data_IF_401951004901
#
_entry.id   IF_401951004901
#
_cell.length_a   1.000
_cell.length_b   1.000
_cell.length_c   1.000
_cell.angle_alpha   90.00
_cell.angle_beta   90.00
_cell.angle_gamma   90.00
#
_symmetry.space_group_name_H-M   'P 1'
#
loop_
_entity.id
_entity.type
_entity.pdbx_description
1 polymer ?
#
# COMPACT_ATOMS: atom_id res chain seq x y z
N UNK A 1 14.10 -20.67 13.02
CA UNK A 1 12.78 -20.46 13.83
C UNK A 1 11.69 -21.44 13.01
N UNK A 2 10.93 -21.70 13.59
CA UNK A 2 9.76 -23.08 13.38
C UNK A 2 8.82 -22.25 12.25
N UNK A 3 8.45 -22.87 11.28
CA UNK A 3 7.18 -22.60 10.43
C UNK A 3 5.78 -23.13 11.27
N UNK A 4 4.86 -22.44 11.14
CA UNK A 4 3.63 -22.40 12.50
C UNK A 4 2.82 -22.61 11.27
N UNK A 5 2.66 -22.17 9.69
CA UNK A 5 1.64 -21.90 9.13
C UNK A 5 2.41 -22.06 7.48
N UNK A 6 1.75 -22.90 6.19
CA UNK A 6 1.94 -22.26 5.21
C UNK A 6 0.81 -21.98 4.62
N UNK A 7 0.21 -21.16 3.60
CA UNK A 7 -0.70 -21.18 3.21
C UNK A 7 -0.79 -21.76 1.60
N UNK A 8 0.54 -22.37 1.16
CA UNK A 8 0.44 -23.43 -0.19
C UNK A 8 -0.05 -22.27 -0.98
N UNK A 9 -1.32 -22.34 -1.74
CA UNK A 9 -2.12 -21.85 -3.00
C UNK A 9 -3.57 -21.48 -2.95
N UNK A 10 -3.59 -21.31 -1.46
CA UNK A 10 -4.77 -20.57 -1.11
C UNK A 10 -5.08 -19.17 -1.70
N UNK A 11 -3.67 -18.39 -0.94
CA UNK A 11 -4.35 -17.12 -1.82
C UNK A 11 -4.51 -17.20 -3.24
N UNK A 12 -3.85 -17.49 -4.16
CA UNK A 12 -4.20 -17.55 -5.51
C UNK A 12 -5.38 -18.14 -5.72
N UNK A 13 -5.74 -19.69 -4.78
CA UNK A 13 -7.29 -19.87 -5.41
C UNK A 13 -8.31 -18.66 -5.12
N UNK A 14 -7.84 -18.12 -3.88
CA UNK A 14 -9.53 -16.83 -3.47
C UNK A 14 -9.13 -16.14 -4.61
N UNK A 15 -8.18 -15.76 -5.12
CA UNK A 15 -7.92 -14.33 -5.75
C UNK A 15 -8.44 -15.06 -7.28
N UNK A 16 -8.13 -16.08 -7.43
CA UNK A 16 -8.62 -16.51 -8.79
C UNK A 16 -10.33 -16.66 -8.88
N UNK A 17 -10.89 -17.00 -7.81
CA UNK A 17 -12.61 -16.62 -7.41
C UNK A 17 -13.12 -15.47 -7.88
N UNK A 18 -12.02 -14.57 -7.47
CA UNK A 18 -12.76 -13.47 -7.79
C UNK A 18 -11.83 -12.34 -8.66
N UNK A 19 -11.42 -13.02 -10.27
CA UNK A 19 -11.26 -12.75 -11.38
C UNK A 19 -10.10 -11.87 -11.49
N UNK A 20 -9.07 -12.02 -10.55
CA UNK A 20 -7.93 -11.54 -10.30
C UNK A 20 -6.68 -12.05 -10.61
N UNK A 21 -6.60 -13.29 -10.57
CA UNK A 21 -5.30 -14.12 -11.03
C UNK A 21 -5.22 -13.83 -12.27
N UNK A 22 -3.90 -13.44 -12.27
CA UNK A 22 -3.35 -13.39 -14.15
C UNK A 22 -2.85 -15.04 -14.40
N UNK A 23 -3.55 -15.65 -15.58
CA UNK A 23 -3.44 -17.01 -15.90
C UNK A 23 -1.80 -16.43 -16.23
N UNK A 24 -1.28 -15.57 -17.31
CA UNK A 24 0.28 -16.26 -17.80
C UNK A 24 1.19 -15.81 -16.14
N UNK A 25 0.58 -15.49 -15.11
CA UNK A 25 1.95 -15.22 -14.19
C UNK A 25 1.47 -17.22 -13.42
N UNK A 26 0.76 -17.96 -13.95
CA UNK A 26 0.69 -19.84 -13.32
C UNK A 26 2.19 -20.29 -13.31
N UNK A 27 2.91 -20.19 -14.18
CA UNK A 27 4.08 -20.92 -14.35
C UNK A 27 4.96 -19.91 -14.17
N UNK A 28 4.98 -18.78 -13.15
CA UNK A 28 5.90 -18.33 -12.84
C UNK A 28 5.70 -17.77 -10.85
N UNK A 29 5.77 -16.65 -10.55
CA UNK A 29 5.57 -16.13 -9.30
C UNK A 29 4.57 -16.49 -8.79
N UNK A 30 3.24 -16.46 -9.69
CA UNK A 30 1.70 -16.00 -9.15
C UNK A 30 0.96 -14.87 -8.47
N UNK A 31 0.36 -14.72 -8.11
CA UNK A 31 -0.07 -13.45 -7.55
C UNK A 31 1.49 -12.52 -6.99
N UNK A 32 2.23 -12.95 -6.72
CA UNK A 32 3.35 -11.89 -5.97
C UNK A 32 3.35 -11.42 -4.77
N UNK A 33 2.94 -12.39 -3.56
CA UNK A 33 2.77 -11.60 -2.46
C UNK A 33 3.92 -10.99 -2.19
N UNK A 34 4.47 -9.72 -2.19
CA UNK A 34 5.59 -9.02 -2.16
C UNK A 34 6.14 -8.15 -0.60
N UNK A 35 4.63 -7.96 0.39
CA UNK A 35 4.35 -6.93 1.26
C UNK A 35 3.64 -7.51 1.76
N UNK A 36 4.01 -7.52 3.65
CA UNK A 36 3.15 -8.05 4.33
C UNK A 36 2.92 -6.69 5.60
N UNK A 37 1.96 -6.78 6.41
CA UNK A 37 1.92 -5.66 7.30
C UNK A 37 0.65 -6.53 8.99
N UNK A 38 1.58 -6.23 9.86
CA UNK A 38 0.84 -6.66 10.77
C UNK A 38 0.08 -5.50 11.43
N UNK A 39 -1.12 -5.82 12.05
CA UNK A 39 -1.49 -4.95 12.79
C UNK A 39 -2.56 -5.71 13.85
N UNK A 40 -2.64 -5.01 15.25
CA UNK A 40 -4.05 -5.73 16.24
C UNK A 40 -4.49 -4.30 16.22
N UNK A 41 -6.31 -4.54 15.57
CA UNK A 41 -7.02 -3.73 15.51
C UNK A 41 -8.51 -4.16 16.15
N UNK A 42 -8.97 -3.81 17.65
CA UNK A 42 -9.87 -3.87 18.15
C UNK A 42 -9.73 -5.33 18.63
N UNK A 43 -8.63 -5.55 19.51
CA UNK A 43 -7.96 -6.78 19.55
C UNK A 43 -7.57 -7.96 18.96
N UNK A 44 -8.44 -7.96 17.90
CA UNK A 44 -8.10 -9.02 16.78
C UNK A 44 -6.74 -8.93 15.76
N UNK A 45 -5.39 -9.44 16.18
CA UNK A 45 -4.45 -9.67 15.01
C UNK A 45 -4.39 -10.37 13.77
N UNK A 46 -4.16 -9.47 12.96
CA UNK A 46 -4.33 -9.08 10.98
C UNK A 46 -2.74 -9.24 10.34
N UNK A 47 -2.71 -10.06 9.59
CA UNK A 47 -1.97 -10.04 8.92
C UNK A 47 -2.66 -9.38 7.46
N UNK A 48 -2.03 -8.41 6.55
CA UNK A 48 -1.91 -7.95 5.48
C UNK A 48 -1.29 -7.98 4.43
N UNK A 49 -1.68 -8.80 3.40
CA UNK A 49 -0.71 -9.61 2.44
C UNK A 49 -1.01 -8.54 0.90
N UNK A 50 0.00 -7.91 0.91
CA UNK A 50 -0.05 -7.37 -0.85
C UNK A 50 0.21 -8.47 -1.79
N UNK A 51 -0.72 -8.83 -3.00
CA UNK A 51 -0.87 -9.89 -3.96
C UNK A 51 -0.33 -8.96 -5.01
N UNK A 52 0.82 -8.64 -5.15
CA UNK A 52 1.05 -7.21 -6.16
C UNK A 52 0.69 -7.65 -7.68
N UNK A 53 0.72 -8.56 -8.22
CA UNK A 53 -0.12 -9.15 -9.63
C UNK A 53 -1.69 -9.22 -9.70
N UNK A 54 -2.25 -9.42 -8.57
CA UNK A 54 -3.50 -9.50 -8.40
C UNK A 54 -4.19 -7.87 -8.20
N UNK A 55 -3.25 -6.84 -7.94
CA UNK A 55 -4.02 -5.37 -7.20
C UNK A 55 -4.83 -5.99 -5.80
N UNK A 56 -4.54 -6.89 -5.51
CA UNK A 56 -5.35 -7.23 -3.88
C UNK A 56 -4.76 -7.22 -2.66
N UNK A 57 -5.25 -6.40 -1.27
CA UNK A 57 -4.91 -6.72 -0.18
C UNK A 57 -5.46 -7.80 1.12
N UNK A 58 -4.77 -9.03 0.90
CA UNK A 58 -5.23 -9.92 1.79
C UNK A 58 -5.43 -9.69 2.92
N UNK A 59 -6.32 -9.93 4.01
CA UNK A 59 -6.50 -10.29 5.08
C UNK A 59 -6.75 -10.96 5.84
N UNK A 60 -5.92 -11.53 6.42
CA UNK A 60 -5.54 -12.90 7.18
C UNK A 60 -6.02 -12.66 8.53
N UNK A 61 -6.80 -12.96 9.59
CA UNK A 61 -7.00 -13.25 10.47
C UNK A 61 -6.42 -14.36 11.54
N UNK A 62 -5.09 -14.03 12.10
CA UNK A 62 -4.25 -14.71 12.58
C UNK A 62 -4.73 -14.78 14.21
N UNK A 63 -5.61 -14.87 14.53
CA UNK A 63 -6.35 -15.06 15.84
C UNK A 63 -5.40 -16.30 16.21
N UNK A 64 -5.37 -17.37 15.23
CA UNK A 64 -5.05 -18.81 15.67
C UNK A 64 -3.96 -19.08 14.30
N UNK A 65 -2.77 -19.05 14.93
CA UNK A 65 -1.28 -19.39 14.30
C UNK A 65 -1.51 -20.27 13.51
N UNK A 66 -2.01 -21.53 13.84
CA UNK A 66 -1.54 -22.79 13.42
C UNK A 66 -3.07 -22.61 11.77
N UNK A 67 -3.63 -21.87 12.11
CA UNK A 67 -4.67 -21.86 11.45
C UNK A 67 -5.49 -20.46 10.72
N UNK A 68 -4.31 -19.91 10.01
CA UNK A 68 -4.89 -18.12 9.92
C UNK A 68 -6.24 -18.60 8.47
N UNK A 69 -7.24 -17.34 9.21
CA UNK A 69 -8.47 -17.29 8.13
C UNK A 69 -7.87 -15.67 7.29
N UNK A 70 -8.32 -16.18 5.92
CA UNK A 70 -8.62 -15.19 4.86
C UNK A 70 -9.95 -14.61 5.58
N UNK A 71 -9.96 -13.24 5.56
CA UNK A 71 -11.59 -12.73 6.12
C UNK A 71 -11.94 -11.83 4.53
N UNK A 72 -10.70 -11.19 4.22
CA UNK A 72 -11.08 -10.12 3.40
C UNK A 72 -10.14 -9.60 1.63
N UNK A 73 -10.59 -10.03 0.96
CA UNK A 73 -9.87 -9.37 -0.51
C UNK A 73 -10.41 -8.01 -0.67
N UNK A 74 -9.78 -7.27 -0.26
CA UNK A 74 -9.54 -5.92 -0.82
C UNK A 74 -9.15 -5.36 -2.15
N UNK A 75 -9.79 -4.75 -3.16
CA UNK A 75 -9.38 -4.20 -4.19
C UNK A 75 -7.88 -2.92 -3.45
N UNK A 76 -7.49 -2.86 -4.60
CA UNK A 76 -6.39 -1.95 -4.45
C UNK A 76 -5.73 -1.40 -5.59
N UNK A 77 -4.83 -0.70 -5.75
CA UNK A 77 -3.96 -0.35 -6.78
C UNK A 77 -3.15 -1.15 -7.50
N UNK A 78 -2.91 -1.07 -8.45
CA UNK A 78 -1.83 -2.30 -9.27
C UNK A 78 -0.60 -2.10 -8.55
N UNK A 79 0.20 -3.47 -7.80
CA UNK A 79 1.39 -3.26 -7.34
C UNK A 79 1.02 -2.67 -6.47
N UNK A 80 0.53 -3.40 -5.20
CA UNK A 80 0.53 -2.73 -3.39
C UNK A 80 2.07 -3.57 -3.34
N UNK A 81 3.06 -2.48 -2.94
CA UNK A 81 4.49 -2.97 -2.78
C UNK A 81 4.54 -2.65 -1.29
N UNK A 82 3.72 -1.50 -0.82
CA UNK A 82 4.31 -1.11 0.63
C UNK A 82 2.82 -1.09 1.27
N UNK A 83 3.08 -1.18 3.09
CA UNK A 83 2.09 -1.31 3.86
C UNK A 83 2.91 -0.15 5.17
N UNK A 84 1.39 0.63 5.34
CA UNK A 84 1.57 0.96 7.05
C UNK A 84 0.38 0.60 7.31
N UNK A 85 0.15 0.04 8.55
CA UNK A 85 -1.05 -0.17 9.81
C UNK A 85 -0.85 1.57 10.82
N UNK A 86 -2.37 1.83 10.70
CA UNK A 86 -2.72 2.75 12.02
C UNK A 86 -3.77 2.62 12.79
N UNK A 87 -3.31 1.25 13.90
CA UNK A 87 -4.02 0.72 14.66
C UNK A 87 -4.93 1.03 15.16
N UNK A 88 -4.81 2.35 15.95
CA UNK A 88 -5.34 3.23 16.96
C UNK A 88 -6.36 3.59 16.14
N UNK A 89 -6.51 3.96 15.08
CA UNK A 89 -7.26 4.66 13.85
C UNK A 89 -8.56 3.47 12.73
N UNK A 90 -7.90 2.36 13.45
CA UNK A 90 -8.67 1.16 12.44
C UNK A 90 -8.10 1.46 10.98
N UNK A 91 -6.57 2.12 10.38
CA UNK A 91 -6.77 2.36 9.62
C UNK A 91 -5.47 1.34 8.51
N UNK A 92 -5.37 0.87 7.18
CA UNK A 92 -4.11 0.46 6.94
C UNK A 92 -4.03 1.40 5.22
N UNK A 93 -3.08 1.45 5.10
CA UNK A 93 -2.91 2.13 3.76
C UNK A 93 -1.81 1.24 3.17
N UNK A 94 -1.66 1.48 1.62
CA UNK A 94 -0.68 0.44 0.64
C UNK A 94 -0.46 1.34 -0.72
N UNK A 95 0.85 1.14 -0.82
CA UNK A 95 1.14 2.14 -1.79
C UNK A 95 1.05 1.22 -3.10
N UNK A 96 0.65 1.73 -4.28
CA UNK A 96 0.36 1.00 -5.62
C UNK A 96 1.04 1.43 -6.37
N UNK A 97 2.36 0.86 -6.96
CA UNK A 97 3.57 1.10 -7.27
C UNK A 97 3.33 1.64 -9.11
N UNK A 98 2.61 1.00 -9.84
CA UNK A 98 2.13 0.82 -10.82
C UNK A 98 1.79 1.96 -11.68
N UNK A 99 2.34 2.41 -12.56
CA UNK A 99 2.42 3.73 -13.41
C UNK A 99 1.56 3.56 -15.11
N UNK A 100 0.59 3.37 -15.89
CA UNK A 100 0.22 2.69 -16.94
C UNK A 100 0.10 4.02 -18.01
N UNK A 101 0.07 5.27 -17.46
CA UNK A 101 0.13 6.53 -18.10
C UNK A 101 1.18 6.70 -19.19
N UNK A 102 1.62 5.43 -19.21
CA UNK A 102 3.02 6.41 -20.56
C UNK A 102 2.82 6.23 -22.35
N UNK A 103 0.99 5.43 -22.44
CA UNK A 103 1.16 5.59 -23.99
C UNK A 103 -0.69 5.92 -24.10
N UNK A 104 -1.37 5.86 -22.96
CA UNK A 104 -2.83 6.52 -23.01
C UNK A 104 -3.05 6.86 -21.63
N UNK A 105 -4.04 7.50 -21.44
CA UNK A 105 -4.49 7.94 -19.97
C UNK A 105 -5.44 6.68 -19.19
N UNK A 106 -4.28 6.10 -18.81
CA UNK A 106 -4.24 4.83 -17.42
C UNK A 106 -4.78 5.58 -16.15
N UNK A 107 -4.77 4.45 -15.22
CA UNK A 107 -4.31 4.68 -13.68
C UNK A 107 -2.60 5.03 -13.46
N UNK A 108 -2.41 6.53 -12.71
CA UNK A 108 -1.23 6.30 -12.00
C UNK A 108 -1.19 5.39 -11.03
N UNK A 109 -0.01 5.52 -10.40
CA UNK A 109 0.20 4.95 -9.17
C UNK A 109 -0.37 5.90 -8.17
N UNK A 110 -0.73 5.28 -6.77
CA UNK A 110 -1.51 5.85 -6.12
C UNK A 110 -1.53 5.30 -4.66
N UNK A 111 -2.22 5.96 -3.77
CA UNK A 111 -2.09 5.03 -2.26
C UNK A 111 -3.64 5.04 -1.86
N UNK A 112 -3.54 3.93 -1.30
CA UNK A 112 -5.42 3.31 -1.07
C UNK A 112 -4.78 3.57 0.30
N UNK A 113 -6.32 4.01 0.96
CA UNK A 113 -6.28 3.76 2.70
C UNK A 113 -7.60 3.43 2.91
N UNK A 114 -7.52 2.04 3.78
CA UNK A 114 -8.65 1.70 3.95
C UNK A 114 -8.73 1.53 5.52
N UNK A 115 -10.35 1.89 6.26
CA UNK A 115 -10.71 1.78 7.49
C UNK A 115 -11.53 0.53 7.54
N UNK A 116 -11.42 0.45 8.86
CA UNK A 116 -12.04 -1.01 9.85
C UNK A 116 -13.45 -0.21 10.04
N UNK A 117 -14.64 -0.34 9.57
CA UNK A 117 -15.75 -0.03 10.01
C UNK A 117 -16.81 -1.12 10.01
N UNK A 118 -18.23 -0.79 11.15
CA UNK A 118 -19.37 -1.72 10.32
C UNK A 118 -20.76 -1.12 9.96
N UNK A 119 -19.88 -1.08 8.32
CA UNK A 119 -20.66 -0.67 7.13
C UNK A 119 -20.47 -0.77 5.89
N UNK A 120 -21.57 -1.31 4.86
CA UNK A 120 -20.75 -1.68 3.61
C UNK A 120 -19.28 -1.09 3.11
N UNK A 121 -18.22 -2.00 2.57
CA UNK A 121 -16.93 -1.53 2.41
C UNK A 121 -17.37 -0.55 1.23
N UNK A 122 -16.44 0.64 0.97
CA UNK A 122 -16.57 1.62 0.57
C UNK A 122 -14.54 1.90 0.60
N UNK A 123 -14.40 2.58 -1.02
CA UNK A 123 -12.71 2.80 -1.18
C UNK A 123 -12.27 4.14 -1.17
N UNK A 124 -11.98 4.86 -0.43
CA UNK A 124 -11.33 6.48 -0.12
C UNK A 124 -10.08 6.48 -0.92
N UNK A 125 -9.86 7.16 -1.43
CA UNK A 125 -8.47 7.88 -2.30
C UNK A 125 -7.99 8.87 -1.35
N UNK A 126 -6.80 9.08 -1.93
CA UNK A 126 -5.78 10.11 -1.75
C UNK A 126 -6.03 11.42 -2.93
N UNK A 127 -6.11 12.22 -2.81
CA UNK A 127 -6.03 13.69 -3.62
C UNK A 127 -5.07 15.09 -2.73
N UNK A 128 -4.50 15.77 -3.86
CA UNK A 128 -3.73 16.87 -3.29
C UNK A 128 -4.54 17.82 -4.15
N UNK A 129 -6.31 17.89 -4.08
CA UNK A 129 -6.60 19.16 -4.64
C UNK A 129 -7.38 20.44 -3.91
N UNK A 130 -6.89 20.11 -2.56
CA UNK A 130 -7.25 21.39 -1.69
C UNK A 130 -6.67 22.30 -0.89
N UNK A 131 -5.81 23.16 -2.33
CA UNK A 131 -5.85 24.27 -1.93
C UNK A 131 -4.04 25.00 -1.36
N UNK A 132 -3.19 23.52 -1.45
CA UNK A 132 -1.97 23.73 -1.22
C UNK A 132 -1.72 23.56 -2.83
N UNK A 133 -0.30 24.22 -2.72
CA UNK A 133 0.83 24.16 -4.19
C UNK A 133 0.69 22.72 -4.92
N UNK A 134 0.33 22.74 -6.14
CA UNK A 134 0.35 21.65 -6.96
C UNK A 134 1.17 21.09 -6.93
N UNK A 135 1.50 19.32 -5.75
CA UNK A 135 2.27 19.15 -5.79
C UNK A 135 2.30 17.41 -7.24
N UNK A 136 3.19 17.59 -8.01
CA UNK A 136 2.95 16.03 -8.84
C UNK A 136 3.52 14.75 -7.60
N UNK A 137 3.05 14.00 -7.67
CA UNK A 137 3.21 13.20 -7.04
C UNK A 137 2.88 11.39 -7.85
N UNK A 138 3.31 10.31 -7.41
CA UNK A 138 3.49 9.12 -7.74
C UNK A 138 3.80 7.96 -7.48
N UNK A 139 4.16 7.01 -7.85
CA UNK A 139 5.31 5.45 -7.85
C UNK A 139 5.38 5.61 -6.19
N UNK A 140 4.21 5.77 -5.59
CA UNK A 140 4.87 5.34 -4.16
C UNK A 140 4.95 4.19 -3.80
N UNK A 141 5.98 3.92 -3.28
CA UNK A 141 6.80 2.55 -3.18
C UNK A 141 6.97 1.96 -1.36
N UNK A 142 6.81 3.18 -0.86
CA UNK A 142 6.96 2.48 1.05
C UNK A 142 6.50 3.82 1.30
N UNK A 143 5.97 3.58 2.92
CA UNK A 143 5.39 4.59 3.60
C UNK A 143 5.24 3.93 5.52
N UNK A 144 5.74 4.68 6.03
CA UNK A 144 5.49 4.47 7.54
C UNK A 144 4.21 5.68 7.88
N UNK A 145 3.86 5.49 9.26
CA UNK A 145 3.02 6.26 10.46
C UNK A 145 4.11 7.24 11.10
N UNK A 146 3.50 8.34 11.41
CA UNK A 146 4.32 8.96 12.49
C UNK A 146 3.77 9.06 13.63
N UNK A 147 4.22 9.44 14.65
CA UNK A 147 3.45 9.40 15.69
C UNK A 147 2.33 10.78 15.99
N UNK A 148 2.32 11.78 14.77
CA UNK A 148 1.77 13.05 14.60
C UNK A 148 0.06 12.43 13.91
N UNK A 149 0.10 11.15 13.40
CA UNK A 149 -0.96 11.14 13.45
C UNK A 149 -1.08 10.52 11.58
N UNK A 150 -0.12 11.56 11.12
CA UNK A 150 0.30 11.40 9.57
C UNK A 150 1.00 9.99 8.66
N UNK A 151 0.37 9.94 7.69
CA UNK A 151 1.34 9.05 6.91
C UNK A 151 2.81 9.51 5.91
N UNK A 152 3.70 8.78 6.27
CA UNK A 152 5.19 9.62 5.17
C UNK A 152 5.22 8.46 4.28
N UNK A 153 5.25 8.52 3.21
CA UNK A 153 5.33 8.44 2.07
C UNK A 153 6.38 8.58 1.16
N UNK A 154 7.72 7.68 0.58
CA UNK A 154 8.58 7.78 -0.62
C UNK A 154 7.80 6.92 -1.95
N UNK A 155 8.26 7.49 -2.85
CA UNK A 155 8.30 7.04 -4.29
C UNK A 155 9.37 6.62 -4.87
N UNK A 156 9.52 5.14 -5.17
CA UNK A 156 10.03 4.66 -6.33
C UNK A 156 10.45 5.14 -7.46
N UNK A 157 11.99 5.46 -7.31
CA UNK A 157 13.07 6.15 -8.22
C UNK A 157 12.65 7.45 -8.38
N UNK A 158 13.23 8.17 -8.96
CA UNK A 158 12.89 9.63 -9.04
C UNK A 158 11.53 10.02 -10.07
N UNK A 159 10.84 9.86 -9.26
CA UNK A 159 9.29 10.41 -9.85
C UNK A 159 9.65 11.88 -10.37
N UNK A 160 9.20 11.76 -11.92
CA UNK A 160 9.62 13.94 -12.49
C UNK A 160 10.53 14.16 -11.79
N UNK A 161 11.62 13.54 -11.73
CA UNK A 161 13.09 13.84 -11.74
C UNK A 161 13.71 14.68 -10.07
N UNK A 162 12.47 14.28 -9.08
CA UNK A 162 12.80 14.84 -7.87
C UNK A 162 12.19 13.75 -6.79
N UNK A 163 13.12 13.14 -6.23
CA UNK A 163 12.98 12.05 -4.95
C UNK A 163 12.10 12.80 -3.65
N UNK A 164 10.75 12.54 -2.97
CA UNK A 164 10.52 13.64 -2.15
C UNK A 164 9.95 12.01 -0.99
N UNK A 165 9.83 13.42 -0.12
CA UNK A 165 8.98 12.74 1.01
C UNK A 165 7.38 13.25 1.30
N UNK A 166 6.68 13.06 0.78
CA UNK A 166 5.23 12.68 1.13
C UNK A 166 4.71 12.89 2.28
N UNK A 167 3.69 13.78 2.61
CA UNK A 167 3.33 13.48 4.16
C UNK A 167 1.59 13.50 3.81
N UNK A 168 1.06 12.37 4.42
CA UNK A 168 -0.29 12.61 4.05
C UNK A 168 -1.38 12.61 5.38
N UNK A 169 -2.35 13.34 5.04
CA UNK A 169 -3.36 13.20 5.87
C UNK A 169 -4.22 12.57 5.96
N UNK A 170 -4.90 11.35 6.83
CA UNK A 170 -5.44 10.37 6.70
C UNK A 170 -6.76 10.20 7.42
N UNK A 171 -7.21 11.48 8.13
CA UNK A 171 -7.52 11.84 8.75
C UNK A 171 -9.49 12.55 7.89
N UNK A 172 -9.31 12.48 6.83
CA UNK A 172 -10.40 12.83 6.39
C UNK A 172 -10.79 12.10 4.43
N UNK A 173 -11.67 12.26 3.79
CA UNK A 173 -12.24 11.27 2.52
C UNK A 173 -12.71 12.25 1.39
N UNK A 174 -12.09 12.06 0.37
CA UNK A 174 -10.22 11.84 0.14
C UNK A 174 -9.36 11.76 1.35
N UNK A 175 -8.32 11.01 1.75
CA UNK A 175 -7.63 11.30 2.18
C UNK A 175 -6.46 12.78 0.95
N UNK A 176 -5.89 13.47 2.14
CA UNK A 176 -5.04 14.56 1.70
C UNK A 176 -3.76 14.61 1.67
N UNK A 177 -3.30 14.53 0.86
CA UNK A 177 -0.95 14.93 0.53
C UNK A 177 -1.39 16.32 0.98
N UNK A 178 -0.88 16.65 1.75
CA UNK A 178 0.09 18.04 2.71
C UNK A 178 0.69 18.59 1.87
N UNK A 179 1.32 17.97 1.60
CA UNK A 179 2.57 18.55 1.39
C UNK A 179 3.94 17.38 0.76
N UNK A 180 4.86 18.03 -0.06
CA UNK A 180 6.27 17.16 -0.68
C UNK A 180 7.50 17.61 0.28
N UNK A 181 8.70 16.78 0.62
CA UNK A 181 9.69 17.21 1.36
C UNK A 181 10.65 17.17 -0.46
N UNK A 182 11.17 17.47 -0.59
CA UNK A 182 12.30 17.27 -1.43
C UNK A 182 13.65 16.51 -0.45
N UNK A 183 13.83 15.47 -1.57
CA UNK A 183 15.55 15.20 -0.73
C UNK A 183 16.45 15.67 -1.52
N UNK A 184 17.13 16.51 -0.88
CA UNK A 184 18.38 16.60 -0.96
C UNK A 184 19.85 16.34 -0.87
N UNK A 185 20.68 16.38 -1.40
CA UNK A 185 22.09 15.79 -1.44
C UNK A 185 23.24 17.22 -0.93
N UNK A 186 23.66 17.62 -0.45
CA UNK A 186 24.75 18.84 -0.38
C UNK A 186 23.99 19.92 -0.99
N UNK A 187 22.80 20.09 -0.58
CA UNK A 187 21.66 21.24 -1.27
C UNK A 187 21.63 21.25 -2.97
N UNK A 188 21.86 19.96 -2.89
CA UNK A 188 20.91 19.67 -4.17
C UNK A 188 19.97 18.76 -4.72
N UNK A 189 19.21 18.51 -5.63
CA UNK A 189 18.37 17.56 -5.23
C UNK A 189 19.03 16.28 -5.92
N UNK A 190 18.31 15.13 -5.00
CA UNK A 190 19.31 13.80 -4.92
C UNK A 190 18.83 13.18 -6.43
N UNK A 191 19.55 13.19 -7.00
CA UNK A 191 18.81 12.72 -8.22
C UNK A 191 19.24 11.19 -8.41
N UNK A 192 18.68 10.40 -8.71
CA UNK A 192 19.29 8.36 -8.76
C UNK A 192 18.83 8.01 -7.85
N UNK A 193 18.00 8.44 -6.97
CA UNK A 193 17.49 7.62 -5.69
C UNK A 193 16.51 7.07 -5.74
N UNK A 194 16.70 5.57 -5.66
CA UNK A 194 15.46 4.20 -5.56
C UNK A 194 15.48 4.05 -4.50
N UNK A 195 13.90 4.90 -3.62
CA UNK A 195 13.95 4.56 -2.82
C UNK A 195 12.74 3.47 -2.46
N UNK A 196 12.60 2.62 -1.60
CA UNK A 196 11.90 1.16 -1.33
C UNK A 196 11.69 1.62 -0.03
N UNK A 197 11.83 2.26 0.58
CA UNK A 197 11.64 2.10 2.31
C UNK A 197 11.77 3.35 2.87
N UNK A 198 10.76 3.57 3.97
CA UNK A 198 10.81 4.79 5.11
C UNK A 198 10.46 4.23 6.69
N UNK A 199 11.43 4.61 7.25
CA UNK A 199 11.11 4.88 8.44
C UNK A 199 10.87 5.92 9.87
N UNK A 200 10.86 6.02 10.56
CA UNK A 200 10.92 6.68 11.82
C UNK A 200 11.34 5.94 13.06
N UNK A 201 12.31 6.95 13.56
CA UNK A 201 13.41 6.17 14.39
C UNK A 201 11.94 6.39 16.05
#
# INVERSE_FOLDING_TARGET
GTVVYEDANRLERSIAQIGHFQDGRAGKKGVEPESVTFAKIDGTPYLFVGAERAGIVAVYDITELSQPVVTQLLPSGIGPEGFVAIPDRGLIASANEKDYNKKEPGLSSHVTIYQLQDAPASYPHLTNENGLEFVSWGAISGMVSGEDGKIYAVNDGTFKTQPRIYVIDPSSSPALLERAIDIKLDGKTALFMDQEGITTD
#
